data_IF_719659182505
#
_entry.id   IF_719659182505
#
_cell.length_a   1.000
_cell.length_b   1.000
_cell.length_c   1.000
_cell.angle_alpha   90.00
_cell.angle_beta   90.00
_cell.angle_gamma   90.00
#
_symmetry.space_group_name_H-M   'P 1'
#
loop_
_entity.id
_entity.type
_entity.pdbx_description
1 polymer ?
#
# COMPACT_ATOMS: atom_id res chain seq x y z
N UNK A 1 23.31 -6.84 15.28
CA UNK A 1 21.95 -7.25 14.71
C UNK A 1 21.67 -8.82 15.16
N UNK A 2 20.47 -9.11 15.93
CA UNK A 2 20.49 -10.77 15.99
C UNK A 2 18.71 -11.14 15.51
N UNK A 3 18.86 -12.04 14.85
CA UNK A 3 17.44 -12.37 14.45
C UNK A 3 16.98 -13.35 15.75
N UNK A 4 15.75 -12.84 16.15
CA UNK A 4 14.84 -12.96 17.53
C UNK A 4 13.71 -14.24 17.06
N UNK A 5 13.67 -15.35 16.93
CA UNK A 5 12.45 -16.31 16.53
C UNK A 5 11.50 -16.15 17.44
N UNK A 6 10.36 -15.79 17.25
CA UNK A 6 9.29 -15.94 17.73
C UNK A 6 8.52 -17.52 18.14
N UNK A 7 8.73 -18.01 19.36
CA UNK A 7 8.45 -19.48 20.26
C UNK A 7 7.06 -19.30 20.83
N UNK A 8 6.62 -17.81 20.92
CA UNK A 8 5.04 -18.03 20.84
C UNK A 8 3.92 -18.83 22.07
N UNK A 9 4.21 -18.30 23.51
CA UNK A 9 3.31 -19.31 24.61
C UNK A 9 2.59 -18.41 25.03
N UNK A 10 2.32 -16.87 25.16
CA UNK A 10 1.42 -15.83 25.88
C UNK A 10 0.85 -14.62 24.58
N UNK A 11 1.05 -14.36 23.82
CA UNK A 11 1.51 -13.42 23.04
C UNK A 11 1.84 -12.19 23.15
N UNK A 12 2.54 -12.27 24.71
CA UNK A 12 3.30 -10.79 24.93
C UNK A 12 4.96 -10.80 24.39
N UNK A 13 4.74 -9.88 23.79
CA UNK A 13 6.76 -9.49 23.42
C UNK A 13 7.25 -9.44 24.02
N UNK A 14 7.27 -8.89 25.53
CA UNK A 14 8.12 -8.50 26.10
C UNK A 14 8.40 -9.75 26.97
N UNK A 15 7.90 -10.68 27.47
CA UNK A 15 8.42 -11.97 27.84
C UNK A 15 9.31 -12.68 27.03
N UNK A 16 10.21 -12.89 27.64
CA UNK A 16 11.57 -13.63 27.14
C UNK A 16 11.36 -15.23 26.77
N UNK A 17 10.71 -15.79 27.60
CA UNK A 17 10.73 -17.29 27.11
C UNK A 17 9.88 -17.26 25.99
N UNK A 18 8.90 -16.25 25.29
CA UNK A 18 8.53 -16.06 24.03
C UNK A 18 8.94 -16.00 23.11
N UNK A 19 10.21 -16.07 22.85
CA UNK A 19 11.69 -15.89 22.07
C UNK A 19 12.24 -16.90 21.89
N UNK A 20 13.16 -17.71 21.07
CA UNK A 20 13.89 -18.74 20.84
C UNK A 20 15.47 -18.06 21.81
N UNK A 21 16.15 -18.82 22.49
CA UNK A 21 16.90 -18.42 23.05
C UNK A 21 16.32 -18.00 24.63
N UNK A 22 15.43 -17.12 25.01
CA UNK A 22 14.89 -16.84 26.50
C UNK A 22 15.75 -15.46 26.53
N UNK A 23 15.69 -14.34 25.42
CA UNK A 23 15.87 -13.26 25.20
C UNK A 23 14.98 -12.58 24.79
N UNK A 24 14.26 -11.42 25.29
CA UNK A 24 13.22 -10.41 24.52
C UNK A 24 14.14 -9.29 23.61
N UNK A 25 13.39 -9.42 22.50
CA UNK A 25 14.10 -8.48 21.56
C UNK A 25 14.37 -7.26 21.57
N UNK A 26 15.47 -6.64 21.28
CA UNK A 26 15.82 -4.94 21.66
C UNK A 26 15.81 -4.49 20.15
N UNK A 27 16.47 -2.91 20.65
CA UNK A 27 16.58 -1.76 19.31
C UNK A 27 17.34 -2.80 17.92
N UNK A 28 17.91 -3.10 18.11
CA UNK A 28 19.06 -3.80 16.83
C UNK A 28 18.31 -5.33 16.20
N UNK A 29 17.65 -5.74 17.16
CA UNK A 29 17.18 -7.09 16.39
C UNK A 29 16.04 -6.97 15.27
N UNK A 30 16.21 -8.68 14.57
CA UNK A 30 14.97 -8.47 13.88
C UNK A 30 13.99 -9.52 14.40
N UNK A 31 12.71 -9.21 14.60
CA UNK A 31 11.69 -9.75 15.11
C UNK A 31 11.67 -10.93 13.49
N UNK A 32 11.60 -12.42 14.12
CA UNK A 32 11.02 -13.38 12.98
C UNK A 32 9.58 -14.02 13.63
N UNK A 33 9.03 -14.07 13.25
CA UNK A 33 7.49 -14.82 13.03
C UNK A 33 7.84 -16.01 12.03
N UNK A 34 8.02 -17.29 12.58
CA UNK A 34 8.53 -18.21 11.58
C UNK A 34 7.31 -19.39 11.66
N UNK A 35 7.13 -19.83 12.26
CA UNK A 35 6.13 -20.75 12.63
C UNK A 35 4.93 -20.54 14.11
N UNK A 36 3.99 -21.47 13.65
CA UNK A 36 3.17 -21.63 15.25
C UNK A 36 1.93 -20.41 14.85
N UNK A 37 1.48 -20.51 16.15
CA UNK A 37 -0.52 -20.04 15.88
C UNK A 37 -0.83 -19.20 17.07
N UNK A 38 0.04 -18.62 17.72
CA UNK A 38 0.01 -17.72 19.09
C UNK A 38 -0.02 -16.74 18.50
N UNK A 39 -1.10 -15.73 18.58
CA UNK A 39 -1.62 -14.66 18.22
C UNK A 39 -1.19 -13.51 19.75
N UNK A 40 0.20 -12.62 19.03
CA UNK A 40 0.62 -11.78 19.20
C UNK A 40 -0.46 -10.19 19.83
N UNK A 41 -0.62 -9.91 21.25
CA UNK A 41 -1.32 -9.10 21.68
C UNK A 41 -0.86 -8.02 22.18
N UNK A 42 -0.90 -6.93 21.76
CA UNK A 42 -0.03 -5.76 22.26
C UNK A 42 -0.42 -5.57 23.52
N UNK A 43 -1.32 -5.68 24.14
CA UNK A 43 -2.11 -5.16 25.22
C UNK A 43 -1.65 -6.03 26.25
N UNK A 44 -1.04 -6.80 26.00
CA UNK A 44 -0.35 -8.45 26.97
C UNK A 44 1.07 -7.73 27.35
N UNK A 45 1.59 -6.93 26.07
CA UNK A 45 2.85 -6.08 26.24
C UNK A 45 3.58 -6.11 24.94
N UNK A 46 4.09 -4.74 24.62
CA UNK A 46 4.77 -4.21 23.76
C UNK A 46 5.97 -3.98 23.59
N UNK A 47 6.93 -4.06 22.26
CA UNK A 47 8.09 -3.31 22.58
C UNK A 47 8.30 -2.27 22.08
N UNK A 48 8.78 -1.13 21.78
CA UNK A 48 8.99 0.32 21.91
C UNK A 48 9.95 0.34 20.03
N UNK A 49 10.70 -0.33 20.00
CA UNK A 49 11.76 -0.40 19.07
C UNK A 49 12.43 -1.79 18.35
N UNK A 50 12.61 -2.23 17.40
CA UNK A 50 13.37 -2.89 17.01
C UNK A 50 13.73 -2.83 15.14
N UNK A 51 14.70 -3.33 14.62
CA UNK A 51 15.26 -3.31 13.09
C UNK A 51 14.39 -3.49 12.72
N UNK A 52 13.54 -4.89 12.73
CA UNK A 52 12.92 -5.62 11.22
C UNK A 52 11.47 -6.14 12.26
N UNK A 53 10.80 -6.21 11.36
CA UNK A 53 9.69 -7.12 11.56
C UNK A 53 9.45 -8.11 10.17
N UNK A 54 9.94 -9.45 10.20
CA UNK A 54 9.36 -10.44 9.51
C UNK A 54 8.42 -11.40 9.78
N UNK A 55 7.57 -11.66 8.75
CA UNK A 55 6.73 -12.49 9.34
C UNK A 55 6.91 -13.74 7.69
N UNK A 56 7.04 -14.85 8.25
CA UNK A 56 6.78 -16.34 7.29
C UNK A 56 5.48 -16.89 7.10
N UNK A 57 5.82 -17.92 5.91
CA UNK A 57 4.83 -18.81 5.51
C UNK A 57 4.37 -19.47 7.01
N UNK A 58 5.02 -20.00 7.52
CA UNK A 58 5.20 -21.43 8.77
C UNK A 58 4.36 -20.55 9.56
N UNK A 59 3.70 -19.21 10.35
CA UNK A 59 3.37 -18.32 10.97
C UNK A 59 1.69 -18.15 10.45
N UNK A 60 0.63 -18.64 11.61
CA UNK A 60 -0.39 -18.22 11.35
C UNK A 60 -1.49 -17.46 12.16
N UNK A 61 -0.61 -17.55 13.26
CA UNK A 61 -1.63 -16.31 14.58
C UNK A 61 -1.28 -14.95 13.95
N UNK A 62 -2.66 -13.91 14.53
CA UNK A 62 -2.58 -12.87 13.89
C UNK A 62 -1.79 -12.00 15.01
N UNK A 63 -0.95 -10.40 14.41
CA UNK A 63 -0.34 -9.74 15.21
C UNK A 63 -1.06 -8.41 15.14
N UNK A 64 -1.50 -8.08 16.11
CA UNK A 64 -2.62 -7.28 16.63
C UNK A 64 -3.90 -7.19 16.35
N UNK A 65 -4.83 -5.67 16.08
CA UNK A 65 -6.08 -6.43 16.01
C UNK A 65 -6.98 -4.94 15.80
N UNK A 66 -8.18 -5.08 15.19
CA UNK A 66 -8.80 -3.59 14.92
C UNK A 66 -9.09 -3.10 16.43
N UNK A 67 -8.18 -1.58 16.87
CA UNK A 67 -8.31 -0.91 17.85
C UNK A 67 -7.25 -1.63 19.08
N UNK A 68 -6.31 -2.16 18.43
CA UNK A 68 -5.23 -3.16 19.27
C UNK A 68 -3.97 -3.17 18.20
N UNK A 69 -3.85 -2.16 17.67
CA UNK A 69 -2.07 -2.65 16.76
C UNK A 69 -1.21 -2.82 17.16
N UNK A 70 -0.44 -3.42 16.88
CA UNK A 70 1.34 -3.50 17.49
C UNK A 70 1.77 -2.17 16.83
N UNK A 71 1.98 -1.01 17.82
CA UNK A 71 2.97 -0.02 17.85
C UNK A 71 4.57 -0.08 18.01
N UNK A 72 5.39 -0.10 17.11
CA UNK A 72 6.72 -0.08 17.73
C UNK A 72 7.76 1.02 16.09
N UNK A 73 8.60 1.02 16.99
CA UNK A 73 9.47 1.69 15.49
C UNK A 73 10.20 0.68 15.27
N UNK A 74 10.52 0.52 13.58
CA UNK A 74 10.62 -0.40 12.68
C UNK A 74 11.28 -0.22 11.11
N UNK A 75 12.63 -0.44 10.66
CA UNK A 75 13.16 0.12 9.39
C UNK A 75 12.38 -0.63 8.26
N UNK A 76 12.59 -2.36 8.70
CA UNK A 76 11.86 -2.66 8.07
C UNK A 76 10.52 -4.04 8.39
N UNK A 77 9.61 -3.71 7.41
CA UNK A 77 8.16 -4.98 7.66
C UNK A 77 8.77 -5.87 6.44
N UNK A 78 8.69 -6.88 6.33
CA UNK A 78 8.83 -7.86 5.03
C UNK A 78 7.73 -9.29 5.31
N UNK A 79 6.84 -9.46 5.04
CA UNK A 79 5.53 -10.16 4.89
C UNK A 79 5.48 -11.30 3.82
N UNK A 80 5.96 -12.10 4.32
CA UNK A 80 5.28 -13.32 3.04
C UNK A 80 4.35 -14.62 3.66
N UNK A 81 4.07 -14.09 4.89
CA UNK A 81 3.09 -15.28 5.58
C UNK A 81 1.79 -15.46 5.32
N UNK A 82 1.02 -15.94 6.41
CA UNK A 82 -0.61 -16.40 6.50
C UNK A 82 -0.88 -15.48 7.46
N UNK A 83 -0.31 -15.12 8.32
CA UNK A 83 -0.28 -14.15 9.29
C UNK A 83 -1.80 -12.48 8.72
N UNK A 84 -2.33 -12.39 9.94
CA UNK A 84 -2.54 -11.90 9.77
C UNK A 84 -1.98 -10.06 10.50
N UNK A 85 -1.82 -8.61 10.00
CA UNK A 85 -1.12 -7.85 10.91
C UNK A 85 -1.97 -6.73 10.59
N UNK A 86 -1.95 -6.14 11.91
CA UNK A 86 -2.17 -4.45 12.32
C UNK A 86 -1.15 -3.74 12.91
N UNK A 87 -0.31 -2.65 11.98
CA UNK A 87 0.52 -2.11 12.70
C UNK A 87 0.50 -0.71 12.57
N UNK A 88 1.18 -0.32 13.61
CA UNK A 88 1.55 0.98 13.89
C UNK A 88 2.67 1.81 13.87
N UNK A 89 3.68 1.97 12.69
CA UNK A 89 4.81 2.58 12.99
C UNK A 89 5.06 3.79 14.27
N UNK A 90 5.59 3.66 15.66
CA UNK A 90 5.76 4.33 16.20
C UNK A 90 6.54 5.91 16.28
N UNK A 91 7.91 5.50 14.89
CA UNK A 91 8.70 6.80 15.22
C UNK A 91 8.83 7.12 14.07
N UNK A 92 9.01 8.48 13.65
CA UNK A 92 9.26 8.99 12.09
C UNK A 92 10.30 8.67 12.00
N UNK A 93 10.65 7.43 11.99
CA UNK A 93 11.60 6.67 11.37
C UNK A 93 11.06 6.14 9.92
N UNK A 94 11.63 6.28 8.87
CA UNK A 94 11.30 5.72 7.88
C UNK A 94 11.50 4.05 7.51
N UNK A 95 10.08 3.63 7.40
CA UNK A 95 9.92 2.36 7.12
C UNK A 95 10.25 1.66 5.54
N UNK A 96 10.97 0.48 5.24
CA UNK A 96 10.84 0.10 4.58
C UNK A 96 10.03 -1.06 4.12
N UNK A 97 8.68 -1.26 3.31
CA UNK A 97 7.66 -2.21 3.78
C UNK A 97 7.74 -2.64 2.21
N UNK A 98 7.69 -4.53 2.54
CA UNK A 98 7.48 -5.62 1.49
C UNK A 98 6.68 -6.88 1.63
N UNK A 99 5.86 -6.83 1.12
CA UNK A 99 4.36 -7.36 0.96
C UNK A 99 4.04 -8.23 0.27
N UNK A 100 4.47 -9.51 0.29
CA UNK A 100 4.03 -10.56 -0.50
C UNK A 100 3.13 -12.02 0.33
N UNK A 101 2.16 -11.31 0.75
CA UNK A 101 1.56 -12.65 1.98
C UNK A 101 1.14 -14.04 0.49
N UNK A 102 1.15 -15.26 1.60
CA UNK A 102 0.57 -16.53 0.64
C UNK A 102 -0.83 -16.45 -0.28
N UNK A 103 -1.93 -15.35 0.63
CA UNK A 103 -2.83 -15.57 0.00
C UNK A 103 -3.25 -14.10 -0.20
N UNK A 104 -3.72 -13.78 -0.95
CA UNK A 104 -4.66 -12.66 -1.34
C UNK A 104 -5.78 -12.13 -0.07
N UNK A 105 -6.54 -13.11 0.88
CA UNK A 105 -7.34 -12.55 1.45
C UNK A 105 -6.85 -12.20 3.04
N UNK A 106 -5.29 -12.22 2.79
CA UNK A 106 -4.98 -11.84 4.28
C UNK A 106 -4.64 -10.31 4.48
N UNK A 107 -5.06 -10.27 5.85
CA UNK A 107 -5.53 -8.54 6.32
C UNK A 107 -4.30 -8.59 6.93
N UNK A 108 -3.82 -6.86 5.99
CA UNK A 108 -2.87 -6.42 6.75
C UNK A 108 -3.22 -5.06 7.33
N UNK A 109 -2.98 -4.26 7.91
CA UNK A 109 -3.05 -3.02 8.01
C UNK A 109 -1.91 -2.62 8.38
N UNK A 110 -1.37 -1.19 7.53
CA UNK A 110 -0.64 -0.31 8.28
C UNK A 110 -0.80 1.00 8.48
N UNK A 111 -0.43 1.62 9.62
CA UNK A 111 -0.62 2.87 9.57
C UNK A 111 0.79 3.47 10.71
N UNK A 112 0.64 4.56 11.19
CA UNK A 112 1.84 5.22 11.71
C UNK A 112 2.82 6.08 10.85
N UNK A 113 3.72 6.92 10.57
CA UNK A 113 4.54 7.88 10.59
C UNK A 113 5.26 7.39 8.41
N UNK A 114 5.88 8.03 8.58
CA UNK A 114 6.57 8.45 6.78
C UNK A 114 7.04 6.86 6.46
N UNK A 115 7.08 6.11 5.11
CA UNK A 115 7.27 5.04 4.68
C UNK A 115 8.31 5.40 3.29
N UNK A 116 9.39 5.21 3.30
CA UNK A 116 10.01 5.09 1.86
C UNK A 116 9.55 4.60 0.98
N UNK A 117 9.20 3.53 1.43
CA UNK A 117 9.53 2.02 -0.22
C UNK A 117 8.79 1.12 0.86
N UNK A 118 7.15 1.26 -0.09
CA UNK A 118 6.18 0.39 -0.05
C UNK A 118 5.82 -0.61 -0.94
N UNK A 119 6.04 -1.72 -0.92
CA UNK A 119 6.16 -2.53 -2.25
C UNK A 119 4.95 -3.98 -1.40
N UNK A 120 3.82 -3.94 -2.48
CA UNK A 120 2.99 -4.36 -2.24
C UNK A 120 2.28 -5.56 -3.50
N UNK A 121 2.79 -6.79 -3.21
CA UNK A 121 2.06 -7.79 -4.17
C UNK A 121 1.05 -8.95 -4.06
N UNK A 122 0.57 -9.14 -3.15
CA UNK A 122 -0.27 -9.69 -2.58
C UNK A 122 -1.14 -9.62 -1.30
N UNK A 123 -1.94 -9.62 -0.92
CA UNK A 123 -2.87 -9.47 0.25
C UNK A 123 -4.24 -8.59 0.22
N UNK A 124 -4.89 -8.87 1.03
CA UNK A 124 -5.91 -7.69 1.48
C UNK A 124 -5.26 -6.77 2.40
N UNK A 125 -5.11 -5.21 2.12
CA UNK A 125 -4.17 -4.53 2.38
C UNK A 125 -4.75 -3.05 2.59
N UNK A 126 -4.92 -2.71 3.87
CA UNK A 126 -4.75 -1.15 4.34
C UNK A 126 -3.97 -0.12 4.39
N UNK A 127 -3.83 0.86 3.62
CA UNK A 127 -2.49 1.39 4.59
C UNK A 127 -3.63 2.74 5.12
N UNK A 128 -3.95 2.76 6.27
CA UNK A 128 -4.81 3.80 7.21
C UNK A 128 -4.47 5.02 7.09
N UNK A 129 -5.68 5.75 8.02
CA UNK A 129 -5.72 7.35 8.16
C UNK A 129 -4.18 7.69 9.04
N UNK A 130 -3.43 6.84 9.96
CA UNK A 130 -2.30 7.67 10.66
C UNK A 130 -1.19 7.98 9.35
N UNK A 131 -1.23 6.90 8.47
CA UNK A 131 -0.04 7.17 7.78
C UNK A 131 0.48 8.51 7.48
N UNK A 132 1.77 8.82 7.52
CA UNK A 132 2.72 9.98 7.17
C UNK A 132 2.67 9.68 5.54
N UNK A 133 3.85 10.30 5.03
CA UNK A 133 4.01 10.53 3.68
C UNK A 133 4.67 9.64 3.40
N UNK A 134 4.51 8.87 2.06
CA UNK A 134 5.07 7.49 1.37
C UNK A 134 5.55 8.03 0.14
N UNK A 135 6.87 8.03 0.54
CA UNK A 135 7.79 8.70 -0.93
C UNK A 135 7.02 7.68 -2.01
N UNK A 136 7.84 6.33 -2.23
CA UNK A 136 7.44 5.24 -3.43
C UNK A 136 6.50 4.38 -2.96
N UNK A 137 5.44 3.91 -3.36
CA UNK A 137 4.53 2.76 -3.75
C UNK A 137 4.17 2.32 -4.86
N UNK A 138 4.84 1.10 -4.65
CA UNK A 138 4.65 -0.22 -5.37
C UNK A 138 3.40 -1.39 -5.46
N UNK A 139 2.69 -1.38 -6.55
CA UNK A 139 1.53 -1.95 -6.35
C UNK A 139 1.77 -2.84 -7.37
N UNK A 140 1.68 -4.27 -7.64
CA UNK A 140 1.89 -5.13 -8.91
C UNK A 140 1.68 -6.61 -8.56
N UNK A 141 1.36 -7.62 -9.32
CA UNK A 141 0.90 -9.35 -9.37
C UNK A 141 2.41 -9.79 -9.23
N UNK A 142 2.36 -10.74 -8.47
CA UNK A 142 3.56 -11.91 -8.17
C UNK A 142 3.66 -13.04 -9.82
N UNK A 143 1.68 -13.69 -9.45
CA UNK A 143 2.05 -14.98 -10.56
C UNK A 143 1.04 -15.06 -11.09
N UNK A 144 -0.57 -14.60 -10.84
CA UNK A 144 -1.86 -14.11 -11.13
C UNK A 144 -2.27 -12.98 -10.86
N UNK A 145 -3.55 -12.47 -11.76
CA UNK A 145 -4.20 -11.63 -11.61
C UNK A 145 -5.41 -11.65 -10.50
N UNK A 146 -5.78 -13.25 -10.22
CA UNK A 146 -6.61 -12.90 -9.94
C UNK A 146 -5.94 -13.44 -8.12
N UNK A 147 -5.00 -13.27 -7.73
CA UNK A 147 -4.48 -13.88 -6.38
C UNK A 147 -3.01 -12.13 -5.96
N UNK A 148 -3.73 -10.99 -6.71
CA UNK A 148 -3.19 -10.17 -7.03
C UNK A 148 -3.58 -8.95 -5.82
N UNK A 149 -3.03 -8.27 -5.01
CA UNK A 149 -3.12 -7.48 -3.98
C UNK A 149 -4.17 -6.22 -4.18
N UNK A 150 -5.31 -6.65 -3.37
CA UNK A 150 -5.93 -5.66 -3.20
C UNK A 150 -5.48 -4.77 -2.31
N UNK A 151 -5.94 -3.10 -2.85
CA UNK A 151 -5.29 -2.22 -1.82
C UNK A 151 -6.17 -1.37 -1.39
N UNK A 152 -6.28 -0.99 -0.20
CA UNK A 152 -7.41 0.34 0.17
C UNK A 152 -6.72 1.00 0.88
N UNK A 153 -6.71 2.35 0.41
CA UNK A 153 -5.58 3.33 0.55
C UNK A 153 -6.51 4.28 1.23
N UNK A 154 -6.51 4.61 2.62
CA UNK A 154 -7.55 4.87 3.38
C UNK A 154 -7.23 6.65 3.54
N UNK A 155 -8.38 7.85 3.46
CA UNK A 155 -8.32 9.45 3.73
C UNK A 155 -7.73 9.35 4.84
N UNK A 156 -7.09 11.07 5.11
CA UNK A 156 -6.64 11.04 6.35
C UNK A 156 -5.36 11.10 6.21
N UNK A 157 -4.30 12.40 6.23
CA UNK A 157 -2.96 11.78 6.06
C UNK A 157 -2.11 12.72 4.40
N UNK A 158 -1.05 13.08 4.80
CA UNK A 158 -0.04 13.33 3.60
C UNK A 158 0.41 12.50 2.30
N UNK A 159 0.27 13.54 1.36
CA UNK A 159 0.01 12.67 -0.19
C UNK A 159 1.46 11.17 -0.11
N UNK A 160 1.06 10.30 -1.16
CA UNK A 160 1.57 9.39 -1.57
C UNK A 160 2.86 10.86 -3.10
N UNK A 161 3.83 10.22 -2.82
CA UNK A 161 4.88 11.13 -3.80
C UNK A 161 4.55 10.44 -5.41
N UNK A 162 5.19 9.13 -5.17
CA UNK A 162 5.56 8.45 -6.30
C UNK A 162 4.55 7.00 -6.45
N UNK A 163 3.46 6.46 -6.82
CA UNK A 163 3.02 5.29 -7.11
C UNK A 163 3.29 4.67 -8.73
N UNK A 164 3.92 3.30 -8.43
CA UNK A 164 4.30 2.17 -9.54
C UNK A 164 3.09 1.20 -9.58
N UNK A 165 2.24 1.75 -10.26
CA UNK A 165 0.85 0.49 -10.40
C UNK A 165 1.11 -0.39 -11.44
N UNK A 166 1.61 -1.84 -11.65
CA UNK A 166 1.87 -2.34 -12.44
C UNK A 166 0.77 -4.10 -12.60
N UNK A 167 -0.24 -3.62 -11.64
CA UNK A 167 -1.35 -4.62 -11.28
C UNK A 167 -2.58 -3.88 -9.66
N UNK A 168 -3.01 -5.38 -9.66
CA UNK A 168 -3.84 -4.74 -8.74
C UNK A 168 -4.91 -4.19 -8.77
N UNK A 169 -5.58 -4.51 -7.25
CA UNK A 169 -6.79 -3.70 -7.24
C UNK A 169 -6.75 -2.50 -6.31
N UNK A 170 -6.76 -0.97 -6.83
CA UNK A 170 -5.96 -0.17 -5.83
C UNK A 170 -7.42 1.14 -5.77
N UNK A 171 -7.87 0.73 -4.66
CA UNK A 171 -9.13 1.64 -4.15
C UNK A 171 -8.26 2.96 -3.52
N UNK A 172 -8.02 4.24 -4.03
CA UNK A 172 -7.27 5.09 -3.46
C UNK A 172 -8.04 6.36 -3.14
N UNK A 173 -7.99 6.58 -1.90
CA UNK A 173 -8.79 8.23 -1.12
C UNK A 173 -7.93 9.02 -0.19
N UNK A 174 -7.02 9.29 -1.06
CA UNK A 174 -5.49 10.03 -0.98
C UNK A 174 -4.67 10.75 -2.32
N UNK A 175 -3.78 11.24 -1.70
CA UNK A 175 -3.25 12.45 -3.19
C UNK A 175 -2.64 11.39 -2.91
N UNK A 176 -2.14 10.81 -4.60
CA UNK A 176 -0.47 10.71 -5.36
C UNK A 176 -0.22 11.18 -6.01
N UNK A 177 0.56 12.18 -6.17
CA UNK A 177 1.30 13.34 -6.61
C UNK A 177 1.71 12.56 -8.30
N UNK A 178 2.29 11.70 -8.80
CA UNK A 178 2.85 11.38 -9.79
C UNK A 178 2.41 9.54 -9.73
N UNK A 179 1.83 9.19 -10.84
CA UNK A 179 0.88 7.52 -11.05
C UNK A 179 1.93 7.48 -12.41
N UNK A 180 2.95 5.97 -12.02
CA UNK A 180 2.98 5.22 -13.68
C UNK A 180 2.50 4.31 -13.71
N UNK A 181 1.57 3.94 -13.97
CA UNK A 181 0.51 2.96 -14.30
C UNK A 181 0.80 1.95 -15.60
N UNK A 182 1.51 0.43 -15.53
CA UNK A 182 1.63 -0.81 -16.64
C UNK A 182 0.70 -1.37 -16.46
N UNK A 183 -0.27 -1.58 -15.74
CA UNK A 183 -1.41 -2.87 -15.68
C UNK A 183 -2.66 -2.84 -14.24
N UNK A 184 -3.22 -2.81 -13.74
CA UNK A 184 -4.23 -3.07 -12.73
C UNK A 184 -5.62 -2.29 -12.64
N UNK A 185 -5.98 -1.93 -11.90
CA UNK A 185 -7.05 -1.28 -11.68
C UNK A 185 -6.80 0.02 -10.19
N UNK A 186 -7.23 0.89 -11.08
CA UNK A 186 -7.31 1.84 -9.99
C UNK A 186 -8.14 3.00 -9.77
N UNK A 187 -9.04 2.62 -8.48
CA UNK A 187 -10.70 3.31 -8.41
C UNK A 187 -9.95 4.28 -7.31
N UNK A 188 -10.21 5.69 -8.33
CA UNK A 188 -10.67 7.40 -7.77
C UNK A 188 -12.16 7.14 -6.77
N UNK A 189 -12.87 7.31 -5.48
CA UNK A 189 -13.72 7.02 -5.56
C UNK A 189 -14.49 8.60 -5.81
N UNK A 190 -15.91 8.91 -5.32
CA UNK A 190 -16.65 9.57 -5.14
C UNK A 190 -16.84 10.22 -3.81
N UNK A 191 -16.52 11.69 -3.83
CA UNK A 191 -16.49 12.09 -2.31
C UNK A 191 -15.60 11.78 -1.36
N UNK A 192 -14.25 11.56 -1.93
CA UNK A 192 -12.61 11.45 -1.68
C UNK A 192 -12.07 12.73 -1.61
N UNK A 193 -11.13 13.35 -0.80
CA UNK A 193 -9.84 14.04 -1.76
C UNK A 193 -8.62 12.88 -1.89
N UNK A 194 -8.95 11.61 -3.17
CA UNK A 194 -7.92 11.17 -3.90
C UNK A 194 -7.72 11.85 -5.31
N UNK A 195 -6.54 12.50 -5.19
CA UNK A 195 -6.18 13.50 -6.16
C UNK A 195 -4.75 12.44 -6.76
N UNK A 196 -5.04 12.68 -8.45
CA UNK A 196 -3.74 12.13 -8.73
C UNK A 196 -2.66 13.43 -10.29
N UNK A 197 -2.27 14.22 -9.37
CA UNK A 197 -1.70 15.32 -10.07
C UNK A 197 -0.83 15.26 -11.74
N UNK A 198 0.09 14.16 -11.73
CA UNK A 198 0.40 13.38 -12.64
C UNK A 198 0.05 11.79 -13.16
N UNK A 199 -0.08 11.31 -14.14
CA UNK A 199 -0.08 10.19 -14.59
C UNK A 199 -0.12 9.94 -15.64
N UNK A 200 0.71 8.76 -15.94
CA UNK A 200 1.56 8.29 -16.63
C UNK A 200 1.31 6.87 -16.94
N UNK A 201 0.41 6.27 -17.71
CA UNK A 201 -0.16 5.40 -18.61
C UNK A 201 0.42 4.59 -19.75
N UNK A 202 1.15 3.40 -19.40
CA UNK A 202 1.44 2.09 -20.59
C UNK A 202 0.13 0.98 -20.53
N UNK A 203 -0.70 1.00 -19.55
CA UNK A 203 -1.50 0.13 -19.41
C UNK A 203 -2.75 0.02 -18.27
N UNK A 204 -3.89 -0.67 -18.07
CA UNK A 204 -4.36 -0.89 -17.21
C UNK A 204 -5.66 0.00 -17.40
N UNK A 205 -6.33 0.34 -16.11
CA UNK A 205 -7.38 1.10 -15.72
C UNK A 205 -7.82 2.31 -14.76
N UNK A 206 -7.48 3.05 -15.27
CA UNK A 206 -7.84 4.27 -13.57
C UNK A 206 -9.32 4.70 -14.07
N UNK A 207 -10.38 4.77 -12.88
CA UNK A 207 -11.58 5.64 -13.03
C UNK A 207 -11.20 6.53 -11.66
N UNK A 208 -10.96 7.62 -12.08
CA UNK A 208 -10.85 9.29 -11.66
C UNK A 208 -12.69 10.09 -11.06
N UNK A 209 -13.01 9.47 -10.16
CA UNK A 209 -14.26 10.02 -10.01
C UNK A 209 -14.38 11.10 -8.89
N UNK A 210 -13.36 11.64 -8.81
CA UNK A 210 -13.46 12.55 -7.79
C UNK A 210 -13.03 14.31 -8.74
N UNK A 211 -13.53 15.24 -8.25
CA UNK A 211 -13.44 16.64 -8.99
C UNK A 211 -12.16 17.12 -8.71
N UNK A 212 -11.07 15.96 -8.33
CA UNK A 212 -9.50 16.67 -8.18
C UNK A 212 -9.18 17.09 -9.73
N UNK A 213 -7.79 18.27 -10.08
CA UNK A 213 -7.29 18.32 -10.84
C UNK A 213 -6.69 17.33 -11.89
N UNK A 214 -6.49 17.33 -13.09
CA UNK A 214 -5.26 16.66 -13.06
C UNK A 214 -4.54 17.11 -14.00
N UNK A 215 -2.93 17.38 -13.59
CA UNK A 215 -2.10 18.56 -14.39
C UNK A 215 -1.90 18.44 -15.47
N UNK A 216 -1.66 16.42 -15.64
CA UNK A 216 -0.99 15.87 -16.94
C UNK A 216 -1.30 14.38 -16.76
N UNK A 217 -1.98 13.96 -17.96
CA UNK A 217 -2.20 12.59 -18.15
C UNK A 217 -1.54 12.38 -19.15
N UNK A 218 -0.71 11.01 -19.41
CA UNK A 218 -0.28 10.31 -20.71
C UNK A 218 -0.84 9.33 -20.46
N UNK A 219 -1.62 8.80 -21.71
CA UNK A 219 -2.32 7.74 -21.99
C UNK A 219 -1.75 6.80 -23.08
N UNK A 220 -1.60 5.25 -22.85
CA UNK A 220 -1.26 4.75 -24.23
C UNK A 220 -1.39 3.43 -23.31
N UNK A 221 -2.23 2.56 -24.88
CA UNK A 221 -2.73 1.33 -24.25
C UNK A 221 -3.52 1.02 -22.98
N UNK A 222 -4.06 2.21 -22.58
CA UNK A 222 -4.68 1.92 -21.05
C UNK A 222 -5.87 2.91 -21.56
N UNK A 223 -6.95 2.65 -20.46
CA UNK A 223 -8.16 3.42 -20.30
C UNK A 223 -7.75 4.40 -18.89
N UNK A 224 -8.08 5.45 -19.17
CA UNK A 224 -8.45 6.69 -18.23
C UNK A 224 -9.80 7.27 -18.05
N UNK A 225 -10.22 6.78 -17.49
CA UNK A 225 -12.18 7.26 -17.27
C UNK A 225 -11.88 8.44 -16.37
N UNK A 226 -12.67 9.64 -16.55
CA UNK A 226 -12.27 10.77 -15.85
C UNK A 226 -13.74 10.39 -14.98
N UNK A 227 -14.54 9.48 -14.96
CA UNK A 227 -15.85 9.31 -14.30
C UNK A 227 -17.05 10.74 -14.41
N UNK A 228 -17.79 10.81 -13.79
CA UNK A 228 -18.93 11.46 -13.67
C UNK A 228 -18.85 12.79 -12.99
N UNK A 229 -18.03 13.19 -12.16
CA UNK A 229 -17.48 14.39 -11.49
C UNK A 229 -17.14 15.37 -12.35
N UNK A 230 -17.30 16.93 -12.01
CA UNK A 230 -17.20 17.76 -12.88
C UNK A 230 -15.49 17.73 -12.40
N UNK A 231 -14.85 17.71 -13.70
CA UNK A 231 -13.27 17.55 -13.70
C UNK A 231 -12.30 18.59 -14.71
N UNK A 232 -11.31 19.11 -13.98
CA UNK A 232 -10.40 19.97 -14.91
C UNK A 232 -9.07 19.12 -15.26
N UNK A 233 -8.68 18.82 -16.55
CA UNK A 233 -7.37 18.05 -17.03
C UNK A 233 -6.66 19.17 -17.66
N UNK A 234 -5.74 19.42 -16.77
CA UNK A 234 -4.98 21.03 -17.67
C UNK A 234 -4.26 20.58 -19.07
N UNK A 235 -3.60 19.36 -18.81
CA UNK A 235 -3.30 18.55 -20.20
C UNK A 235 -3.32 17.06 -20.09
N UNK A 236 -3.73 16.67 -21.26
CA UNK A 236 -3.94 15.20 -21.89
C UNK A 236 -3.07 15.10 -23.29
N UNK A 237 -2.64 13.91 -22.99
CA UNK A 237 -1.74 13.24 -24.24
C UNK A 237 -2.16 11.82 -24.52
N UNK A 238 -2.78 11.44 -25.29
CA UNK A 238 -3.09 10.35 -26.15
C UNK A 238 -2.26 10.27 -27.22
N UNK A 239 -1.90 8.80 -26.77
CA UNK A 239 -0.86 8.17 -27.51
C UNK A 239 -1.35 6.94 -28.22
N UNK A 240 -0.97 5.68 -28.85
CA UNK A 240 -1.42 4.84 -29.61
C UNK A 240 -2.05 3.57 -28.41
N UNK A 241 -3.31 3.35 -28.87
CA UNK A 241 -4.46 2.99 -28.04
C UNK A 241 -4.52 3.37 -26.84
N UNK A 242 -4.43 4.16 -26.20
CA UNK A 242 -5.20 5.32 -24.94
C UNK A 242 -6.95 4.99 -25.58
N UNK A 243 -7.84 4.69 -24.77
CA UNK A 243 -8.95 4.87 -24.53
C UNK A 243 -9.27 5.84 -23.05
N UNK A 244 -9.81 7.35 -23.50
CA UNK A 244 -10.38 7.79 -22.37
C UNK A 244 -11.85 8.02 -22.71
N UNK A 245 -12.31 7.74 -21.06
CA UNK A 245 -13.53 8.22 -21.51
C UNK A 245 -14.02 9.56 -20.56
N UNK A 246 -14.43 10.56 -21.60
CA UNK A 246 -14.59 11.68 -20.98
C UNK A 246 -15.94 12.31 -21.30
N UNK A 247 -16.08 13.46 -20.88
CA UNK A 247 -17.88 14.10 -21.07
C UNK A 247 -17.97 15.44 -21.21
N UNK A 248 -17.58 16.14 -22.84
CA UNK A 248 -17.54 17.60 -23.04
C UNK A 248 -18.61 18.44 -22.01
N UNK A 249 -19.59 17.68 -20.91
CA UNK A 249 -19.94 18.82 -20.63
C UNK A 249 -19.63 19.00 -18.91
N UNK A 250 -19.00 17.95 -18.91
CA UNK A 250 -18.89 17.99 -17.48
C UNK A 250 -17.31 18.10 -17.08
N UNK A 251 -16.13 17.42 -18.15
CA UNK A 251 -15.04 17.91 -18.19
C UNK A 251 -14.39 18.88 -18.81
N UNK A 252 -13.13 19.20 -18.29
CA UNK A 252 -12.37 20.77 -18.91
C UNK A 252 -11.67 20.31 -19.51
N UNK A 253 -11.12 20.25 -20.70
CA UNK A 253 -9.44 19.78 -20.87
C UNK A 253 -8.94 21.05 -21.65
N UNK A 254 -7.93 21.80 -20.93
CA UNK A 254 -7.31 22.62 -21.42
C UNK A 254 -6.26 22.58 -22.55
N UNK A 255 -5.30 21.87 -22.48
CA UNK A 255 -4.69 20.99 -23.49
C UNK A 255 -4.91 19.65 -24.23
N UNK A 256 -5.46 19.05 -24.96
CA UNK A 256 -5.66 17.65 -25.86
C UNK A 256 -4.53 17.51 -26.94
N UNK A 257 -3.30 16.52 -26.68
CA UNK A 257 -2.91 15.94 -27.81
C UNK A 257 -3.56 14.69 -28.26
N UNK A 258 -3.59 14.45 -29.34
CA UNK A 258 -4.22 13.39 -29.64
C UNK A 258 -2.83 13.17 -30.97
N UNK A 259 -1.78 11.79 -30.45
CA UNK A 259 -0.40 11.50 -31.27
C UNK A 259 -1.00 9.83 -31.70
N UNK A 260 -1.86 9.40 -31.54
CA UNK A 260 -2.32 7.93 -32.12
C UNK A 260 -2.71 7.86 -33.05
N UNK A 261 -2.38 9.05 -34.19
CA UNK A 261 -2.55 8.55 -35.76
C UNK A 261 -1.35 9.58 -36.01
N UNK A 262 -0.45 9.10 -36.07
CA UNK A 262 1.12 9.16 -36.97
C UNK A 262 1.05 7.72 -37.58
N UNK A 263 0.80 7.70 -38.63
CA UNK A 263 1.22 6.53 -39.95
C UNK A 263 2.77 6.77 -40.16
#
# INVERSE_FOLDING_TARGET
MANKVWNGSTGNLTTAGNWVGGVVLGAGDVAIFNRGSQDVDPSLGNIAAFDGLEIQPGYTGTIGGTGNKMTSSVALIRHVGNAELWFDDAAGTTVDVYIRATDRNVVINLGGDTMTNVTLMRGNITLDGSMGVIALLKVGFVDSREQDVMLNVVTNGNAITVGKISGGVVTLNKELITTYMSGGLVNVPVGTSGDMGTIDMSGGVIRHNTSATIDLATVENATLDLGMEAKTVTKLIELAGANVIDNDVLHTISARHNLAEVD
#
